data_IF_547541489285
#
_entry.id   IF_547541489285
#
_cell.length_a   1.000
_cell.length_b   1.000
_cell.length_c   1.000
_cell.angle_alpha   90.00
_cell.angle_beta   90.00
_cell.angle_gamma   90.00
#
_symmetry.space_group_name_H-M   'P 1'
#
loop_
_entity.id
_entity.type
_entity.pdbx_description
1 polymer ?
#
# COMPACT_ATOMS: atom_id res chain seq x y z
N UNK A 1 40.42 -69.44 9.89
CA UNK A 1 39.21 -69.35 9.07
C UNK A 1 38.12 -68.22 9.07
N UNK A 2 37.75 -68.27 10.75
CA UNK A 2 36.26 -67.48 11.66
C UNK A 2 36.37 -65.89 11.28
N UNK A 3 37.76 -65.42 11.94
CA UNK A 3 38.22 -64.29 11.74
C UNK A 3 38.13 -63.35 10.76
N UNK A 4 38.42 -64.23 9.50
CA UNK A 4 38.39 -63.14 8.15
C UNK A 4 36.75 -63.07 7.86
N UNK A 5 36.25 -64.02 8.00
CA UNK A 5 35.00 -64.21 7.33
C UNK A 5 33.97 -62.88 8.33
N UNK A 6 34.05 -62.63 9.66
CA UNK A 6 33.96 -61.83 10.26
C UNK A 6 34.28 -60.32 9.97
N UNK A 7 35.28 -60.35 9.32
CA UNK A 7 35.97 -58.63 9.13
C UNK A 7 35.33 -58.52 7.69
N UNK A 8 34.95 -59.87 7.03
CA UNK A 8 34.43 -59.48 5.89
C UNK A 8 32.62 -59.20 6.16
N UNK A 9 31.79 -59.47 6.71
CA UNK A 9 30.57 -58.97 7.07
C UNK A 9 30.71 -57.71 7.89
N UNK A 10 31.45 -57.10 8.37
CA UNK A 10 31.58 -55.98 9.40
C UNK A 10 32.14 -54.50 8.12
N UNK A 11 32.84 -54.70 7.45
CA UNK A 11 33.25 -54.24 6.45
C UNK A 11 31.64 -53.22 5.62
N UNK A 12 31.04 -53.93 4.78
CA UNK A 12 29.73 -53.95 4.33
C UNK A 12 28.62 -52.90 4.76
N UNK A 13 28.59 -53.49 6.06
CA UNK A 13 27.93 -52.93 7.53
C UNK A 13 27.92 -51.70 7.35
N UNK A 14 28.94 -51.17 7.57
CA UNK A 14 30.51 -50.12 7.52
C UNK A 14 29.92 -49.06 6.57
N UNK A 15 30.14 -49.65 5.17
CA UNK A 15 30.21 -48.76 4.05
C UNK A 15 28.70 -48.15 4.18
N UNK A 16 27.63 -48.97 4.38
CA UNK A 16 26.22 -48.50 4.18
C UNK A 16 26.09 -48.01 5.55
N UNK A 17 26.33 -47.64 6.81
CA UNK A 17 25.90 -47.01 7.31
C UNK A 17 26.84 -45.70 7.30
N UNK A 18 27.62 -45.49 6.58
CA UNK A 18 28.57 -43.86 6.53
C UNK A 18 27.97 -43.46 5.43
N UNK A 19 27.60 -43.77 4.44
CA UNK A 19 26.40 -43.94 3.01
C UNK A 19 25.36 -43.58 3.49
N UNK A 20 24.66 -43.73 4.44
CA UNK A 20 23.38 -43.31 4.96
C UNK A 20 23.69 -42.28 5.80
N UNK A 21 24.82 -41.81 6.67
CA UNK A 21 25.47 -40.57 7.46
C UNK A 21 25.23 -39.65 6.54
N UNK A 22 26.15 -40.26 5.36
CA UNK A 22 26.48 -38.97 3.90
C UNK A 22 25.25 -39.07 3.60
N UNK A 23 24.18 -39.23 3.01
CA UNK A 23 22.93 -38.90 2.45
C UNK A 23 22.19 -37.88 3.67
N UNK A 24 22.54 -38.04 4.99
CA UNK A 24 21.21 -37.22 5.46
C UNK A 24 22.08 -36.00 5.72
N UNK A 25 23.26 -36.30 5.85
CA UNK A 25 23.77 -34.87 6.03
C UNK A 25 23.50 -33.81 4.78
N UNK A 26 23.71 -34.46 3.86
CA UNK A 26 23.82 -33.85 2.37
C UNK A 26 22.21 -33.18 2.27
N UNK A 27 21.20 -34.11 2.81
CA UNK A 27 20.05 -33.57 2.88
C UNK A 27 19.58 -32.73 3.95
N UNK A 28 20.07 -32.78 5.03
CA UNK A 28 20.05 -31.64 6.21
C UNK A 28 20.52 -30.13 5.78
N UNK A 29 22.11 -30.48 4.87
CA UNK A 29 22.39 -29.02 4.64
C UNK A 29 21.76 -28.54 3.39
N UNK A 30 20.67 -29.44 2.36
CA UNK A 30 19.97 -29.02 1.29
C UNK A 30 18.91 -28.37 2.02
N UNK A 31 18.57 -28.48 2.91
CA UNK A 31 17.33 -28.02 3.43
C UNK A 31 17.45 -26.50 4.61
N UNK A 32 18.65 -26.77 4.68
CA UNK A 32 19.22 -25.31 5.60
C UNK A 32 19.68 -24.42 4.77
N UNK A 33 20.08 -24.53 3.24
CA UNK A 33 20.36 -23.78 2.06
C UNK A 33 19.07 -23.55 1.54
N UNK A 34 17.69 -24.13 1.57
CA UNK A 34 16.79 -23.81 0.95
C UNK A 34 15.72 -22.92 2.03
N UNK A 35 15.85 -23.36 3.20
CA UNK A 35 15.50 -21.91 4.23
C UNK A 35 15.65 -21.02 4.48
N UNK A 36 17.44 -20.95 4.17
CA UNK A 36 17.93 -19.64 4.07
C UNK A 36 18.03 -19.04 2.99
N UNK A 37 17.74 -19.31 1.69
CA UNK A 37 17.35 -18.77 0.56
C UNK A 37 16.08 -18.16 0.83
N UNK A 38 14.96 -18.63 1.30
CA UNK A 38 13.53 -18.48 1.27
C UNK A 38 13.50 -17.06 2.38
N UNK A 39 14.23 -17.05 3.48
CA UNK A 39 14.62 -16.08 4.53
C UNK A 39 15.05 -14.86 3.71
N UNK A 40 16.12 -15.20 2.69
CA UNK A 40 16.76 -14.03 2.01
C UNK A 40 16.00 -13.30 1.13
N UNK A 41 15.13 -14.50 0.28
CA UNK A 41 14.20 -13.49 -0.68
C UNK A 41 12.56 -13.08 -0.04
N UNK A 42 12.29 -13.65 1.43
CA UNK A 42 11.22 -12.65 2.13
C UNK A 42 11.62 -11.31 2.48
N UNK A 43 12.92 -11.55 2.89
CA UNK A 43 13.65 -10.04 3.48
C UNK A 43 13.42 -8.54 1.99
N UNK A 44 14.12 -9.49 0.75
CA UNK A 44 13.88 -8.77 -0.12
C UNK A 44 12.34 -8.27 -0.15
N UNK A 45 11.21 -9.09 -0.49
CA UNK A 45 9.78 -9.16 -0.76
C UNK A 45 9.23 -8.19 0.10
N UNK A 46 10.06 -8.18 1.60
CA UNK A 46 9.44 -7.23 3.04
C UNK A 46 9.81 -6.13 2.57
N UNK A 47 11.24 -5.70 2.29
CA UNK A 47 11.89 -4.52 2.47
C UNK A 47 10.76 -3.45 0.94
N UNK A 48 10.67 -4.39 0.10
CA UNK A 48 10.17 -3.95 -1.57
C UNK A 48 8.41 -3.14 -1.00
N UNK A 49 7.72 -4.21 0.06
CA UNK A 49 6.43 -3.71 0.43
C UNK A 49 6.72 -3.10 1.55
N UNK A 50 7.44 -2.68 2.28
CA UNK A 50 7.88 -1.62 3.46
C UNK A 50 7.83 -0.05 2.62
N UNK A 51 8.74 -0.10 1.50
CA UNK A 51 8.80 0.89 0.94
C UNK A 51 7.82 1.27 -0.18
N UNK A 52 6.99 0.52 -0.88
CA UNK A 52 5.81 0.73 -0.99
C UNK A 52 4.70 1.01 -0.20
N UNK A 53 4.36 0.72 0.76
CA UNK A 53 3.84 1.10 1.78
C UNK A 53 4.26 2.68 2.10
N UNK A 54 5.07 3.01 2.67
CA UNK A 54 5.91 3.97 2.81
C UNK A 54 5.22 5.28 1.73
N UNK A 55 5.82 5.14 0.63
CA UNK A 55 5.39 6.10 -0.59
C UNK A 55 3.82 6.27 -0.87
N UNK A 56 3.37 5.62 -0.54
CA UNK A 56 1.93 5.80 -0.79
C UNK A 56 1.24 6.19 0.59
N UNK A 57 2.06 5.86 1.89
CA UNK A 57 1.37 6.69 3.37
C UNK A 57 2.22 8.06 2.98
N UNK A 58 3.19 8.60 2.55
CA UNK A 58 3.79 9.88 2.73
C UNK A 58 2.43 11.00 1.72
N UNK A 59 2.36 9.95 0.56
CA UNK A 59 1.55 10.36 -0.23
C UNK A 59 0.34 10.89 0.06
N UNK A 60 -0.18 10.00 1.02
CA UNK A 60 -1.48 10.17 1.44
C UNK A 60 -1.66 11.48 2.46
N UNK A 61 -0.46 11.15 3.39
CA UNK A 61 -0.55 12.30 3.95
C UNK A 61 -0.22 13.57 3.17
N UNK A 62 0.12 13.75 2.56
CA UNK A 62 0.10 14.85 1.39
C UNK A 62 -0.81 15.62 0.86
N UNK A 63 -1.58 14.43 0.49
CA UNK A 63 -2.94 14.63 0.11
C UNK A 63 -3.70 15.41 1.40
N UNK A 64 -3.77 14.33 2.78
CA UNK A 64 -4.78 15.64 3.68
C UNK A 64 -3.82 17.00 3.78
N UNK A 65 -2.49 17.26 4.43
CA UNK A 65 -2.38 18.01 4.54
C UNK A 65 -2.35 19.29 3.24
N UNK A 66 -2.81 18.69 2.24
CA UNK A 66 -2.63 19.47 0.95
C UNK A 66 -4.89 19.80 1.10
N UNK A 67 -5.42 19.09 1.33
CA UNK A 67 -6.93 19.37 1.34
C UNK A 67 -7.22 20.06 2.79
N UNK A 68 -6.40 19.89 3.56
CA UNK A 68 -7.03 21.13 4.50
C UNK A 68 -6.58 22.14 4.57
N UNK A 69 -5.41 22.33 3.84
CA UNK A 69 -5.24 23.93 3.58
C UNK A 69 -6.13 24.41 2.41
N UNK A 70 -6.65 23.69 1.60
CA UNK A 70 -7.52 24.31 0.67
C UNK A 70 -8.85 24.44 1.38
N UNK A 71 -9.42 23.74 2.53
CA UNK A 71 -10.42 23.77 3.02
C UNK A 71 -10.57 25.10 3.64
N UNK A 72 -9.73 25.34 4.57
CA UNK A 72 -9.39 26.33 5.57
C UNK A 72 -9.22 27.93 4.98
N UNK A 73 -8.67 28.25 3.85
CA UNK A 73 -8.89 29.23 2.75
C UNK A 73 -9.88 29.18 1.85
N UNK A 74 -10.71 28.23 1.52
CA UNK A 74 -11.74 28.06 1.13
C UNK A 74 -13.16 28.57 2.03
N UNK A 75 -12.67 28.41 3.47
CA UNK A 75 -13.82 28.72 4.46
C UNK A 75 -13.60 30.16 5.01
N UNK A 76 -12.42 30.37 4.60
CA UNK A 76 -12.09 32.15 4.77
C UNK A 76 -12.58 32.99 4.12
N UNK A 77 -13.19 32.86 3.04
CA UNK A 77 -13.89 33.49 2.26
C UNK A 77 -15.44 33.20 2.25
N UNK A 78 -15.65 31.97 2.46
CA UNK A 78 -16.93 31.77 2.82
C UNK A 78 -18.13 32.82 4.00
N UNK A 79 -16.80 32.87 5.00
CA UNK A 79 -16.92 33.65 6.30
C UNK A 79 -17.61 35.47 5.82
N UNK A 80 -16.79 35.46 4.96
CA UNK A 80 -16.73 37.17 4.33
C UNK A 80 -18.48 37.69 3.37
N UNK A 81 -19.01 36.64 3.70
CA UNK A 81 -20.49 37.01 3.72
C UNK A 81 -20.58 37.06 1.95
N UNK A 82 -20.08 36.92 1.47
CA UNK A 82 -20.12 37.15 -0.11
C UNK A 82 -21.20 35.11 -0.37
N UNK A 83 -21.58 35.31 -1.89
CA UNK A 83 -22.67 34.24 -2.40
C UNK A 83 -21.29 33.42 -2.49
N UNK A 84 -21.29 32.36 -2.83
CA UNK A 84 -20.24 31.22 -2.86
C UNK A 84 -19.49 30.68 -3.96
N UNK A 85 -20.70 31.08 -4.67
CA UNK A 85 -20.70 30.53 -6.10
C UNK A 85 -20.34 31.90 -7.17
N UNK A 86 -19.97 32.80 -6.02
CA UNK A 86 -19.70 34.06 -7.23
C UNK A 86 -18.13 34.10 -7.99
N UNK A 87 -18.39 34.57 -8.80
CA UNK A 87 -17.17 34.59 -9.84
C UNK A 87 -15.36 34.99 -9.35
N UNK A 88 -15.84 35.68 -8.53
CA UNK A 88 -14.88 36.57 -7.49
C UNK A 88 -14.31 34.77 -6.39
N UNK A 89 -15.29 34.47 -6.21
CA UNK A 89 -15.14 33.10 -4.83
C UNK A 89 -14.62 32.47 -5.70
N UNK A 90 -14.86 32.19 -6.54
CA UNK A 90 -14.48 30.66 -7.75
C UNK A 90 -13.18 30.88 -8.15
N UNK A 91 -12.74 32.25 -8.93
CA UNK A 91 -11.17 32.85 -9.25
C UNK A 91 -10.77 32.85 -8.03
N UNK A 92 -10.52 33.13 -6.99
CA UNK A 92 -10.06 32.96 -5.22
C UNK A 92 -9.63 31.35 -5.33
N UNK A 93 -10.82 30.63 -5.53
CA UNK A 93 -10.38 28.89 -5.41
C UNK A 93 -9.74 28.30 -6.27
N UNK A 94 -9.80 29.09 -7.55
CA UNK A 94 -9.19 28.59 -8.56
C UNK A 94 -7.27 28.37 -7.64
N UNK A 95 -7.21 30.05 -7.61
CA UNK A 95 -5.88 30.41 -6.72
C UNK A 95 -5.64 29.77 -5.75
N UNK A 96 -6.33 29.46 -4.79
CA UNK A 96 -5.75 28.09 -3.62
C UNK A 96 -5.30 26.79 -3.98
N UNK A 97 -5.92 26.66 -5.14
CA UNK A 97 -6.21 24.88 -5.65
C UNK A 97 -4.56 25.06 -6.12
N UNK A 98 -4.46 25.97 -7.12
CA UNK A 98 -3.20 26.15 -7.70
C UNK A 98 -2.07 25.59 -7.03
N UNK A 99 -1.61 25.77 -6.55
CA UNK A 99 -0.53 25.02 -5.87
C UNK A 99 -0.31 23.53 -5.65
N UNK A 100 -1.45 23.14 -5.80
CA UNK A 100 -1.16 21.83 -5.11
C UNK A 100 -1.90 20.60 -5.97
N UNK A 101 -0.96 20.09 -6.78
CA UNK A 101 -1.11 19.26 -7.74
C UNK A 101 -1.72 17.85 -7.74
N UNK A 102 -2.11 17.65 -6.32
CA UNK A 102 -2.89 16.70 -6.22
C UNK A 102 -4.24 16.48 -6.11
N UNK A 103 -4.48 17.93 -6.34
CA UNK A 103 -5.99 18.06 -5.76
C UNK A 103 -6.57 18.44 -7.20
N UNK A 104 -7.52 17.66 -7.62
CA UNK A 104 -8.20 17.83 -9.34
C UNK A 104 -8.69 18.70 -9.16
N UNK A 105 -9.76 19.03 -8.12
CA UNK A 105 -11.13 20.33 -8.17
C UNK A 105 -11.47 20.32 -6.65
N UNK A 106 -11.40 21.61 -6.41
CA UNK A 106 -12.81 22.23 -4.91
C UNK A 106 -13.65 22.68 -5.39
N UNK A 107 -14.60 22.94 -4.77
CA UNK A 107 -15.63 23.64 -4.81
C UNK A 107 -17.23 23.55 -3.30
N UNK A 108 -17.61 24.30 -3.55
CA UNK A 108 -18.47 24.35 -2.51
C UNK A 108 -19.32 23.70 -2.42
N UNK A 109 -19.90 22.85 -1.27
CA UNK A 109 -21.14 22.06 -0.91
C UNK A 109 -21.90 22.42 0.08
N UNK A 110 -23.17 22.04 -0.95
CA UNK A 110 -24.55 22.29 0.18
C UNK A 110 -25.20 20.90 0.69
N UNK A 111 -26.32 20.93 1.48
CA UNK A 111 -27.54 19.92 1.65
C UNK A 111 -27.92 19.39 0.52
N UNK A 112 -27.84 19.71 -0.24
CA UNK A 112 -28.34 19.27 -1.75
C UNK A 112 -27.29 18.43 -2.61
N UNK A 113 -25.98 18.81 -2.32
CA UNK A 113 -24.62 18.27 -2.43
C UNK A 113 -23.74 19.95 -3.35
N UNK A 114 -22.80 19.27 -4.27
CA UNK A 114 -21.67 20.14 -4.99
C UNK A 114 -23.10 21.28 -5.51
N UNK A 115 -22.62 22.60 -5.14
CA UNK A 115 -23.43 23.59 -5.94
C UNK A 115 -22.45 24.17 -6.97
N UNK A 116 -21.21 24.26 -6.80
CA UNK A 116 -20.23 24.93 -7.96
C UNK A 116 -18.35 24.36 -7.76
N UNK A 117 -17.98 24.11 -8.23
CA UNK A 117 -16.69 24.06 -8.38
C UNK A 117 -15.87 25.23 -9.29
N UNK A 118 -14.36 25.13 -8.84
CA UNK A 118 -12.98 25.74 -9.31
C UNK A 118 -12.72 25.72 -11.00
N UNK A 119 -12.98 24.37 -11.34
CA UNK A 119 -13.23 23.85 -12.90
C UNK A 119 -14.23 24.21 -13.47
N UNK A 120 -15.63 23.43 -12.84
CA UNK A 120 -16.78 23.79 -13.67
C UNK A 120 -17.38 24.94 -13.72
N UNK A 121 -17.16 25.39 -12.43
CA UNK A 121 -17.88 26.62 -12.13
C UNK A 121 -19.24 26.57 -11.31
N UNK A 122 -20.37 27.32 -11.79
CA UNK A 122 -21.37 27.15 -11.07
C UNK A 122 -22.63 25.88 -11.63
N UNK A 123 -22.67 24.83 -11.35
CA UNK A 123 -23.89 24.01 -11.15
C UNK A 123 -25.42 24.44 -11.14
N UNK A 124 -25.82 23.94 -12.59
CA UNK A 124 -27.36 24.15 -12.72
C UNK A 124 -28.09 22.88 -11.63
N UNK A 125 -27.41 22.02 -11.60
CA UNK A 125 -28.33 20.82 -10.80
C UNK A 125 -27.43 20.46 -9.77
N UNK A 126 -27.26 20.86 -8.44
CA UNK A 126 -26.13 20.23 -7.45
C UNK A 126 -25.69 18.71 -7.69
N UNK A 127 -24.83 18.39 -7.78
CA UNK A 127 -24.26 16.79 -7.41
C UNK A 127 -24.09 16.12 -6.05
N UNK A 128 -25.12 15.15 -6.39
CA UNK A 128 -25.34 14.38 -4.70
C UNK A 128 -23.64 13.79 -4.68
N UNK A 129 -23.47 13.88 -3.73
CA UNK A 129 -22.53 13.20 -2.85
C UNK A 129 -22.36 11.96 -2.45
N UNK A 130 -23.84 11.70 -2.17
CA UNK A 130 -24.30 10.27 -1.84
C UNK A 130 -23.44 9.19 -2.54
N UNK A 131 -23.18 9.56 -3.97
CA UNK A 131 -22.58 8.26 -4.24
C UNK A 131 -21.59 8.10 -4.18
N UNK A 132 -20.66 8.88 -3.85
CA UNK A 132 -19.30 8.89 -3.15
C UNK A 132 -19.02 8.50 -1.95
N UNK A 133 -20.15 8.25 -1.03
CA UNK A 133 -20.09 7.71 0.16
C UNK A 133 -20.29 6.29 0.48
N UNK A 134 -19.87 5.55 -0.46
CA UNK A 134 -19.52 4.31 -0.87
C UNK A 134 -18.77 3.85 0.06
N UNK A 135 -18.54 3.41 1.47
CA UNK A 135 -17.72 2.89 2.34
C UNK A 135 -17.28 1.22 1.58
N UNK A 136 -15.84 1.15 1.70
CA UNK A 136 -14.96 0.89 0.83
C UNK A 136 -14.61 -0.48 1.42
N UNK A 137 -15.76 -1.28 0.88
CA UNK A 137 -15.34 -3.01 2.13
C UNK A 137 -14.67 -3.30 1.29
N UNK A 138 -13.55 -3.88 2.04
CA UNK A 138 -12.15 -4.48 1.70
C UNK A 138 -12.36 -5.58 1.56
N UNK A 139 -12.16 -6.64 0.19
CA UNK A 139 -12.15 -7.86 0.08
C UNK A 139 -11.83 -8.42 0.99
N UNK A 140 -12.36 -9.31 1.76
CA UNK A 140 -11.41 -10.47 2.42
C UNK A 140 -10.83 -11.62 1.96
N UNK A 141 -9.18 -11.08 1.45
CA UNK A 141 -8.71 -12.21 0.82
C UNK A 141 -7.55 -12.13 0.25
N UNK A 142 -6.13 -11.95 1.52
CA UNK A 142 -5.29 -11.75 0.77
C UNK A 142 -4.65 -12.73 1.79
N UNK A 143 -5.07 -13.93 2.43
CA UNK A 143 -4.36 -14.89 3.23
C UNK A 143 -4.18 -15.90 1.94
N UNK A 144 -2.43 -16.45 1.78
CA UNK A 144 -2.31 -17.80 1.20
C UNK A 144 -1.12 -17.77 1.83
#
# INVERSE_FOLDING_TARGET
MVRSKIQAWIRPGKRKHNLLILSLSLFLSGLLFFMASEGVAYLIFRDKVKDYTSDVLVRAESLLTQTESVQVAAKSVSETGGWPCSRENLNHLRVVVWPYPLIKDAGYTTKSGLTCSALWGNLRTPFSLDHFDKKWSFPQGCGS
#
